data_IF_795477245863
#
_entry.id   IF_795477245863
#
_cell.length_a   1.000
_cell.length_b   1.000
_cell.length_c   1.000
_cell.angle_alpha   90.00
_cell.angle_beta   90.00
_cell.angle_gamma   90.00
#
_symmetry.space_group_name_H-M   'P 1'
#
loop_
_entity.id
_entity.type
_entity.pdbx_description
1 polymer ?
#
# COMPACT_ATOMS: atom_id res chain seq x y z
N UNK A 1 19.85 -48.41 -21.03
CA UNK A 1 19.77 -49.58 -22.40
C UNK A 1 18.28 -49.33 -22.95
N UNK A 2 18.08 -49.04 -23.83
CA UNK A 2 16.31 -48.99 -24.33
C UNK A 2 16.42 -50.49 -24.12
N UNK A 3 15.30 -50.75 -23.36
CA UNK A 3 14.42 -52.14 -22.92
C UNK A 3 13.05 -51.77 -23.51
N UNK A 4 12.25 -52.41 -24.36
CA UNK A 4 11.09 -52.07 -24.77
C UNK A 4 10.85 -50.45 -25.50
N UNK A 5 11.77 -50.09 -25.71
CA UNK A 5 11.51 -48.41 -26.00
C UNK A 5 11.79 -47.46 -25.25
N UNK A 6 12.26 -48.21 -24.17
CA UNK A 6 12.38 -47.39 -22.79
C UNK A 6 13.79 -46.50 -22.53
N UNK A 7 14.50 -45.29 -22.50
CA UNK A 7 15.57 -46.08 -21.66
C UNK A 7 15.58 -46.56 -20.23
N UNK A 8 15.95 -47.35 -20.07
CA UNK A 8 16.19 -47.86 -18.31
C UNK A 8 17.61 -48.26 -18.07
N UNK A 9 17.45 -47.34 -16.74
CA UNK A 9 18.99 -47.90 -16.17
C UNK A 9 19.05 -48.78 -15.27
N UNK A 10 19.88 -49.88 -16.18
CA UNK A 10 20.01 -51.09 -15.03
C UNK A 10 21.34 -50.92 -14.14
N UNK A 11 21.43 -51.31 -13.05
CA UNK A 11 22.22 -51.65 -12.26
C UNK A 11 22.75 -53.11 -11.94
N UNK A 12 24.10 -53.91 -11.86
CA UNK A 12 24.52 -54.47 -11.06
C UNK A 12 24.48 -54.63 -9.39
N UNK A 13 24.11 -55.26 -9.25
CA UNK A 13 24.18 -55.47 -7.23
C UNK A 13 24.38 -56.67 -6.98
N UNK A 14 24.58 -57.15 -5.93
CA UNK A 14 24.45 -58.24 -4.91
C UNK A 14 22.69 -58.48 -4.77
N UNK A 15 22.52 -59.81 -4.76
CA UNK A 15 21.01 -59.82 -4.52
C UNK A 15 20.31 -59.32 -2.62
N UNK A 16 21.54 -59.21 -2.32
CA UNK A 16 21.32 -58.66 -0.88
C UNK A 16 21.87 -57.33 -0.60
N UNK A 17 21.93 -56.38 -1.48
CA UNK A 17 23.24 -55.71 -1.32
C UNK A 17 21.80 -54.40 -0.84
N UNK A 18 20.60 -54.02 -0.72
CA UNK A 18 19.78 -53.32 -0.07
C UNK A 18 20.04 -53.54 2.07
N UNK A 19 20.25 -54.82 2.41
CA UNK A 19 20.10 -55.59 3.49
C UNK A 19 21.71 -55.34 3.95
N UNK A 20 23.23 -55.55 2.97
CA UNK A 20 24.28 -55.26 4.05
C UNK A 20 24.19 -54.35 4.84
N UNK A 21 24.89 -54.76 6.24
CA UNK A 21 25.36 -54.00 6.65
C UNK A 21 27.35 -53.67 6.69
N UNK A 22 27.57 -52.42 7.24
CA UNK A 22 28.79 -52.04 7.10
C UNK A 22 29.92 -53.34 7.69
N UNK A 23 29.81 -53.85 8.65
CA UNK A 23 30.87 -54.52 8.79
C UNK A 23 30.66 -55.69 8.35
N UNK A 24 29.77 -56.48 7.46
CA UNK A 24 29.33 -57.64 6.52
C UNK A 24 30.16 -57.87 5.08
N UNK A 25 30.29 -56.41 5.06
CA UNK A 25 31.00 -55.89 3.60
C UNK A 25 32.09 -56.93 3.60
N UNK A 26 33.44 -56.92 4.67
CA UNK A 26 34.19 -56.78 5.12
C UNK A 26 35.08 -58.69 4.81
N UNK A 27 33.50 -59.04 5.53
CA UNK A 27 33.48 -60.62 5.52
C UNK A 27 33.75 -61.31 3.71
N UNK A 28 33.35 -60.29 2.65
CA UNK A 28 33.14 -60.92 1.26
C UNK A 28 33.92 -61.14 0.61
N UNK A 29 33.78 -62.37 0.25
CA UNK A 29 35.06 -63.20 -0.84
C UNK A 29 34.39 -62.59 -2.02
N UNK A 30 35.83 -62.14 -2.95
CA UNK A 30 36.19 -61.92 -4.68
C UNK A 30 37.29 -62.69 -4.99
N UNK A 31 36.20 -63.74 -5.82
CA UNK A 31 37.40 -64.58 -6.86
C UNK A 31 38.54 -63.65 -7.92
N UNK A 32 39.72 -63.98 -7.54
CA UNK A 32 40.39 -63.18 -8.71
C UNK A 32 40.59 -63.53 -9.81
N UNK A 33 41.08 -63.20 -10.69
CA UNK A 33 41.30 -63.81 -12.24
C UNK A 33 41.91 -65.23 -12.21
N UNK A 34 42.94 -65.67 -11.26
CA UNK A 34 43.89 -66.73 -11.23
C UNK A 34 42.40 -67.85 -10.06
N UNK A 35 41.43 -67.25 -10.16
CA UNK A 35 40.27 -68.45 -9.62
C UNK A 35 40.64 -68.55 -7.81
N UNK A 36 41.77 -68.01 -7.10
CA UNK A 36 41.55 -67.56 -5.70
C UNK A 36 40.71 -66.49 -4.87
N UNK A 37 40.14 -67.81 -3.95
CA UNK A 37 39.33 -66.68 -3.49
C UNK A 37 39.73 -65.37 -1.82
N UNK A 38 39.66 -64.13 -2.17
CA UNK A 38 40.32 -63.42 -1.22
C UNK A 38 38.93 -62.58 -0.24
N UNK A 39 39.17 -62.61 1.06
CA UNK A 39 38.40 -61.49 1.94
C UNK A 39 38.34 -60.38 1.16
N UNK A 40 37.61 -59.52 0.91
CA UNK A 40 37.72 -58.21 0.90
C UNK A 40 38.26 -57.28 1.78
N UNK A 41 38.23 -57.71 3.54
CA UNK A 41 38.87 -57.12 4.44
C UNK A 41 40.01 -57.23 4.64
N UNK A 42 40.23 -58.15 4.05
CA UNK A 42 41.87 -58.23 3.52
C UNK A 42 42.61 -57.46 2.53
N UNK A 43 42.03 -56.59 1.43
CA UNK A 43 42.41 -56.13 0.50
C UNK A 43 41.96 -53.99 0.86
N UNK A 44 41.20 -54.22 1.74
CA UNK A 44 40.63 -52.47 2.23
C UNK A 44 40.59 -52.22 3.43
N UNK A 45 40.82 -51.31 3.44
CA UNK A 45 40.88 -50.72 4.87
C UNK A 45 39.69 -49.53 5.28
N UNK A 46 38.84 -49.90 5.86
CA UNK A 46 37.25 -48.87 5.79
C UNK A 46 37.65 -47.72 6.61
N UNK A 47 37.69 -46.37 6.44
CA UNK A 47 37.68 -45.81 7.23
C UNK A 47 36.11 -44.70 7.76
N UNK A 48 36.12 -44.90 8.62
CA UNK A 48 34.36 -43.77 8.62
C UNK A 48 35.48 -42.33 8.92
N UNK A 49 34.83 -41.45 8.18
CA UNK A 49 35.13 -39.34 8.38
C UNK A 49 33.94 -38.48 8.37
N UNK A 50 33.47 -37.60 9.01
CA UNK A 50 32.89 -37.04 9.09
C UNK A 50 33.11 -36.19 7.82
N UNK A 51 31.76 -36.08 6.31
CA UNK A 51 31.73 -35.16 5.60
C UNK A 51 30.35 -34.16 5.80
N UNK A 52 30.76 -33.25 5.06
CA UNK A 52 30.05 -32.02 4.74
C UNK A 52 28.70 -33.00 4.15
N UNK A 53 27.49 -33.45 3.97
CA UNK A 53 26.55 -33.79 4.07
C UNK A 53 25.94 -32.91 2.34
N UNK A 54 26.30 -32.32 2.48
CA UNK A 54 26.23 -31.02 1.06
C UNK A 54 27.10 -29.92 1.33
N UNK A 55 27.38 -29.58 0.11
CA UNK A 55 28.44 -28.29 -0.33
C UNK A 55 27.51 -27.16 -0.84
N UNK A 56 27.20 -26.24 0.19
CA UNK A 56 26.20 -25.02 -0.51
C UNK A 56 27.30 -23.79 -0.98
N UNK A 57 27.40 -23.34 -2.03
CA UNK A 57 27.82 -21.77 -2.53
C UNK A 57 27.32 -21.15 -2.98
N UNK A 58 26.97 -20.10 -2.91
CA UNK A 58 26.40 -18.71 -3.34
C UNK A 58 27.24 -17.75 -4.09
N UNK A 59 27.22 -17.32 -5.02
CA UNK A 59 28.38 -16.19 -5.93
C UNK A 59 29.58 -17.00 -5.57
N UNK A 60 29.93 -17.74 -6.04
CA UNK A 60 31.64 -18.79 -5.56
C UNK A 60 32.05 -18.65 -4.30
N UNK A 61 31.23 -18.64 -3.38
CA UNK A 61 32.02 -18.49 -2.18
C UNK A 61 31.37 -19.52 -1.15
N UNK A 62 31.72 -20.64 -0.40
CA UNK A 62 31.41 -21.48 0.58
C UNK A 62 30.14 -20.79 1.50
N UNK A 63 29.04 -21.19 1.59
CA UNK A 63 27.90 -20.71 2.43
C UNK A 63 27.31 -22.00 3.22
N UNK A 64 27.40 -21.44 4.80
CA UNK A 64 27.01 -21.94 5.78
C UNK A 64 25.29 -21.68 6.55
N UNK A 65 24.58 -22.28 6.26
CA UNK A 65 22.98 -21.51 6.59
C UNK A 65 22.74 -21.99 7.88
N UNK A 66 22.54 -20.64 8.65
CA UNK A 66 22.36 -21.16 10.39
C UNK A 66 20.88 -20.60 9.91
N UNK A 67 19.89 -21.66 10.38
CA UNK A 67 17.99 -21.51 10.37
C UNK A 67 18.30 -21.66 12.05
N UNK A 68 17.17 -20.08 12.20
CA UNK A 68 16.75 -20.33 13.69
C UNK A 68 15.13 -19.25 13.31
N UNK A 69 14.92 -19.44 14.51
CA UNK A 69 12.97 -18.78 14.13
C UNK A 69 12.96 -17.63 15.32
N UNK A 70 12.59 -16.38 14.99
CA UNK A 70 12.72 -15.84 16.04
C UNK A 70 10.73 -15.32 16.12
N UNK A 71 10.06 -14.73 17.55
CA UNK A 71 9.35 -14.65 17.93
C UNK A 71 8.97 -13.21 18.22
N UNK A 72 8.45 -12.56 17.29
CA UNK A 72 8.27 -10.99 17.48
C UNK A 72 8.01 -10.31 16.11
N UNK A 73 8.19 -9.02 16.07
CA UNK A 73 7.17 -8.42 14.79
C UNK A 73 9.00 -8.09 14.07
N UNK A 74 9.17 -7.97 12.61
CA UNK A 74 9.71 -8.19 11.51
C UNK A 74 10.70 -6.93 11.66
N UNK A 75 10.43 -5.98 12.35
CA UNK A 75 11.62 -4.13 12.77
C UNK A 75 11.99 -4.96 13.72
N UNK A 76 11.53 -5.90 14.92
CA UNK A 76 12.56 -6.27 15.87
C UNK A 76 13.71 -7.52 15.70
N UNK A 77 13.10 -8.26 14.58
CA UNK A 77 13.96 -9.18 14.50
C UNK A 77 15.47 -8.47 13.59
N UNK A 78 15.20 -7.69 12.78
CA UNK A 78 15.96 -7.03 11.94
C UNK A 78 17.20 -6.36 12.84
N UNK A 79 16.55 -5.74 14.05
CA UNK A 79 17.53 -5.02 14.90
C UNK A 79 18.30 -5.80 15.21
N UNK A 80 17.81 -6.80 16.29
CA UNK A 80 18.37 -8.28 16.60
C UNK A 80 19.49 -8.76 15.79
N UNK A 81 19.46 -9.46 14.78
CA UNK A 81 20.15 -9.63 13.89
C UNK A 81 21.28 -8.89 13.71
N UNK A 82 20.80 -7.81 13.63
CA UNK A 82 21.96 -6.39 13.22
C UNK A 82 23.03 -6.42 14.83
N UNK A 83 22.18 -6.70 15.26
CA UNK A 83 23.19 -6.51 17.00
C UNK A 83 23.62 -7.86 17.00
N UNK A 84 23.01 -8.68 16.72
CA UNK A 84 24.09 -10.06 16.85
C UNK A 84 24.94 -10.16 15.72
N UNK A 85 25.07 -9.83 14.43
CA UNK A 85 25.93 -9.72 13.37
C UNK A 85 27.27 -8.59 13.49
N UNK A 86 26.54 -7.32 14.32
CA UNK A 86 27.87 -6.59 15.18
C UNK A 86 28.83 -7.02 16.09
N UNK A 87 27.93 -7.81 16.62
CA UNK A 87 28.78 -8.79 18.16
C UNK A 87 29.74 -9.72 17.62
N UNK A 88 29.82 -10.22 16.47
CA UNK A 88 30.01 -11.52 15.71
C UNK A 88 31.49 -10.88 15.01
N UNK A 89 32.75 -11.68 16.12
CA UNK A 89 34.18 -11.47 15.48
C UNK A 89 34.05 -12.72 14.63
N UNK A 90 34.42 -12.67 13.49
CA UNK A 90 34.48 -13.88 12.49
C UNK A 90 35.93 -13.79 12.56
N UNK A 91 36.49 -15.24 11.57
CA UNK A 91 37.90 -15.22 11.05
C UNK A 91 37.89 -14.68 10.01
N UNK A 92 39.61 -14.04 9.52
CA UNK A 92 39.43 -13.38 8.42
C UNK A 92 39.18 -14.30 6.77
N UNK A 93 38.66 -13.53 6.13
CA UNK A 93 37.82 -14.68 4.64
C UNK A 93 36.41 -14.80 4.85
N UNK A 94 35.81 -14.53 6.32
CA UNK A 94 34.83 -14.86 6.60
C UNK A 94 33.68 -13.58 6.51
N UNK A 95 32.52 -13.65 5.81
CA UNK A 95 31.26 -12.95 6.07
C UNK A 95 30.05 -13.13 6.78
N UNK A 96 29.56 -12.95 7.19
CA UNK A 96 28.16 -12.87 7.77
C UNK A 96 27.37 -11.85 7.41
N UNK A 97 25.77 -12.70 6.82
CA UNK A 97 25.17 -11.85 6.11
C UNK A 97 23.82 -12.44 6.50
N UNK A 98 22.90 -11.65 6.57
CA UNK A 98 21.31 -11.69 6.71
C UNK A 98 21.04 -12.33 5.24
N UNK A 99 21.01 -13.80 5.34
CA UNK A 99 20.20 -14.21 3.66
C UNK A 99 18.90 -14.63 4.17
N UNK A 100 17.71 -13.83 4.68
CA UNK A 100 16.71 -14.33 4.92
C UNK A 100 15.33 -13.68 3.72
N UNK A 101 15.69 -14.37 2.93
CA UNK A 101 15.31 -14.08 1.71
C UNK A 101 13.80 -14.21 1.31
N UNK A 102 12.75 -14.15 2.43
CA UNK A 102 11.60 -14.08 2.54
C UNK A 102 11.17 -12.81 3.41
N UNK A 103 11.84 -11.81 4.21
CA UNK A 103 11.42 -10.76 4.36
C UNK A 103 11.78 -9.96 3.52
N UNK A 104 10.93 -8.78 3.61
CA UNK A 104 11.46 -7.44 2.88
C UNK A 104 12.77 -6.69 3.44
N UNK A 105 13.73 -6.53 2.90
CA UNK A 105 15.01 -5.99 3.32
C UNK A 105 14.59 -4.66 3.61
N UNK A 106 15.50 -3.99 4.71
CA UNK A 106 15.42 -2.46 4.64
C UNK A 106 15.26 -1.54 3.69
N UNK A 107 16.10 -1.82 3.18
CA UNK A 107 15.51 -1.04 1.25
C UNK A 107 14.60 -1.35 0.54
N UNK A 108 13.75 -2.22 0.44
CA UNK A 108 12.83 -2.61 -0.30
C UNK A 108 11.45 -1.88 0.49
N UNK A 109 11.78 -1.60 2.31
CA UNK A 109 11.17 -1.20 2.56
C UNK A 109 10.71 0.76 2.95
N UNK A 110 12.18 1.31 2.46
CA UNK A 110 12.35 2.67 2.13
C UNK A 110 11.84 2.79 1.01
N UNK A 111 12.10 2.28 -0.34
CA UNK A 111 11.72 2.40 -1.18
C UNK A 111 9.97 2.05 -1.36
N UNK A 112 9.37 1.53 -0.78
CA UNK A 112 8.05 1.42 -0.41
C UNK A 112 7.41 2.69 0.09
N UNK A 113 8.00 2.75 1.19
CA UNK A 113 7.65 4.13 2.05
C UNK A 113 7.94 5.90 1.23
N UNK A 114 8.97 5.71 0.29
CA UNK A 114 9.29 6.41 -1.09
C UNK A 114 8.17 6.46 -2.01
N UNK A 115 7.76 4.98 -2.30
CA UNK A 115 6.79 4.96 -3.54
C UNK A 115 5.47 5.70 -2.98
N UNK A 116 4.71 5.43 -1.45
CA UNK A 116 3.93 6.29 -0.93
C UNK A 116 3.98 7.51 -1.51
N UNK A 117 4.66 8.48 -0.92
CA UNK A 117 5.38 9.84 -0.34
C UNK A 117 5.14 9.97 -1.99
N UNK A 118 5.91 9.55 -2.97
CA UNK A 118 5.93 9.94 -4.58
C UNK A 118 4.43 9.50 -4.98
N UNK A 119 3.68 8.95 -4.68
CA UNK A 119 2.36 8.82 -5.07
C UNK A 119 1.40 9.64 -4.57
N UNK A 120 1.79 10.03 -3.16
CA UNK A 120 1.06 11.33 -2.79
C UNK A 120 1.00 12.87 -3.55
N UNK A 121 2.33 12.47 -3.77
CA UNK A 121 2.46 13.87 -4.31
C UNK A 121 2.68 14.10 -5.73
N UNK A 122 2.58 13.28 -6.73
CA UNK A 122 1.96 12.77 -8.28
C UNK A 122 0.21 13.50 -8.02
N UNK A 123 -0.72 12.49 -6.75
CA UNK A 123 -1.84 12.82 -6.38
C UNK A 123 -1.73 14.22 -6.38
N UNK A 124 -1.05 14.80 -5.76
CA UNK A 124 -1.28 16.60 -5.16
C UNK A 124 -1.19 16.65 -6.59
N UNK A 125 -0.26 17.18 -7.27
CA UNK A 125 0.37 17.34 -8.84
C UNK A 125 -0.80 17.76 -9.79
N UNK A 126 -0.94 16.73 -9.78
CA UNK A 126 -2.22 16.19 -11.07
C UNK A 126 -3.80 17.21 -10.50
N UNK A 127 -3.62 17.22 -8.95
CA UNK A 127 -5.10 17.62 -8.67
C UNK A 127 -4.71 19.48 -8.76
N UNK A 128 -3.60 19.62 -8.22
CA UNK A 128 -2.97 21.17 -8.47
C UNK A 128 -3.23 21.98 -9.92
N UNK A 129 -3.08 21.02 -10.98
CA UNK A 129 -3.32 21.19 -11.88
C UNK A 129 -4.98 21.17 -12.65
N UNK A 130 -5.63 20.17 -11.97
CA UNK A 130 -6.92 19.52 -12.38
C UNK A 130 -7.84 21.24 -11.68
N UNK A 131 -7.70 21.14 -10.76
CA UNK A 131 -8.14 22.15 -9.98
C UNK A 131 -7.82 23.78 -10.25
N UNK A 132 -6.59 24.27 -11.17
CA UNK A 132 -6.13 25.42 -10.70
C UNK A 132 -5.97 26.00 -9.54
N UNK A 133 -5.56 25.60 -8.48
CA UNK A 133 -5.79 25.89 -7.10
C UNK A 133 -4.66 24.79 -6.39
N UNK A 134 -3.93 25.56 -5.70
CA UNK A 134 -3.36 24.66 -4.36
C UNK A 134 -4.30 24.52 -3.17
N UNK A 135 -5.35 25.03 -3.07
CA UNK A 135 -6.54 24.64 -1.51
C UNK A 135 -6.99 23.74 -1.90
N UNK A 136 -7.92 23.69 -3.35
CA UNK A 136 -8.78 22.50 -3.23
C UNK A 136 -8.22 21.15 -3.16
N UNK A 137 -6.78 20.86 -4.11
CA UNK A 137 -6.19 19.44 -3.97
C UNK A 137 -5.93 18.92 -2.25
N UNK A 138 -5.38 20.39 -1.76
CA UNK A 138 -5.35 20.00 0.09
C UNK A 138 -6.41 19.54 0.20
N UNK A 139 -7.39 20.06 0.48
CA UNK A 139 -8.70 19.58 0.73
C UNK A 139 -8.83 18.22 0.08
N UNK A 140 -9.29 18.02 -0.91
CA UNK A 140 -9.07 16.60 -1.50
C UNK A 140 -8.11 15.58 -0.75
N UNK A 141 -6.95 15.98 -0.50
CA UNK A 141 -6.32 14.87 0.33
C UNK A 141 -6.66 14.70 1.39
N UNK A 142 -7.14 15.79 2.14
CA UNK A 142 -8.04 15.40 3.49
C UNK A 142 -8.91 14.45 3.96
N UNK A 143 -9.37 13.40 2.46
CA UNK A 143 -10.15 12.55 2.44
C UNK A 143 -8.94 11.25 2.94
N UNK A 144 -7.44 11.82 2.63
CA UNK A 144 -6.70 10.05 2.95
C UNK A 144 -6.78 9.64 4.38
N UNK A 145 -6.88 11.06 5.20
CA UNK A 145 -6.68 10.77 6.63
C UNK A 145 -7.86 9.96 6.85
N UNK A 146 -8.64 10.38 6.58
CA UNK A 146 -10.13 9.66 6.48
C UNK A 146 -10.17 8.49 6.36
N UNK A 147 -9.65 8.06 4.85
CA UNK A 147 -9.85 6.44 4.56
C UNK A 147 -8.80 5.38 5.81
N UNK A 148 -7.63 6.41 5.77
CA UNK A 148 -6.94 5.60 6.90
C UNK A 148 -7.45 5.55 7.98
N UNK A 149 -8.62 5.76 8.66
CA UNK A 149 -9.01 5.68 10.27
C UNK A 149 -9.84 4.32 9.76
N UNK A 150 -10.43 3.89 8.23
CA UNK A 150 -11.27 2.77 8.15
C UNK A 150 -9.91 1.46 7.90
N UNK A 151 -8.92 2.43 7.31
CA UNK A 151 -8.19 1.11 7.17
C UNK A 151 -7.66 0.56 8.46
N UNK A 152 -7.14 1.15 9.99
CA UNK A 152 -7.24 1.11 10.49
C UNK A 152 -7.87 0.06 11.71
N UNK A 153 -8.92 0.19 11.40
CA UNK A 153 -10.29 -0.23 12.23
C UNK A 153 -10.21 -1.34 11.92
N UNK A 154 -10.01 -1.58 10.21
CA UNK A 154 -10.76 -2.99 9.71
C UNK A 154 -9.11 -3.97 9.80
N UNK A 155 -8.17 -3.49 10.29
CA UNK A 155 -7.41 -4.26 10.14
C UNK A 155 -6.74 -4.65 11.77
N UNK A 156 -7.40 -4.09 12.37
CA UNK A 156 -7.46 -4.05 13.85
C UNK A 156 -8.69 -5.03 14.58
N UNK A 157 -9.83 -5.04 13.82
CA UNK A 157 -11.15 -6.15 13.49
C UNK A 157 -10.32 -7.13 13.14
N UNK A 158 -9.72 -7.22 12.32
CA UNK A 158 -10.02 -8.66 11.40
C UNK A 158 -8.27 -9.26 12.20
N UNK A 159 -7.10 -8.85 13.01
CA UNK A 159 -6.23 -8.72 13.72
C UNK A 159 -5.39 -9.35 12.28
N UNK A 160 -5.10 -9.03 11.42
CA UNK A 160 -4.26 -9.60 10.57
C UNK A 160 -2.98 -8.18 10.76
N UNK A 161 -2.00 -8.72 10.27
CA UNK A 161 -0.88 -7.68 10.37
C UNK A 161 -0.77 -7.08 9.06
N UNK A 162 -0.50 -5.58 9.62
CA UNK A 162 -0.10 -4.85 8.37
C UNK A 162 1.11 -4.73 7.77
N UNK A 163 1.14 -5.79 6.58
CA UNK A 163 2.13 -5.75 5.51
C UNK A 163 2.86 -5.09 4.55
N UNK A 164 3.19 -5.51 3.64
CA UNK A 164 3.49 -4.70 2.31
C UNK A 164 2.35 -4.99 1.16
N UNK A 165 2.02 -5.88 1.24
CA UNK A 165 0.43 -6.06 0.41
C UNK A 165 -0.82 -5.12 0.82
N UNK A 166 -0.99 -4.96 2.39
CA UNK A 166 -1.28 -4.02 2.58
C UNK A 166 -0.97 -2.55 2.50
N UNK A 167 0.52 -2.35 2.11
CA UNK A 167 0.49 -0.65 1.57
C UNK A 167 0.45 -0.58 0.48
N UNK A 168 0.70 -1.88 -0.93
CA UNK A 168 0.14 -1.89 -1.80
C UNK A 168 -1.23 -1.74 -1.99
N UNK A 169 -1.84 -1.88 -1.07
CA UNK A 169 -3.44 -1.61 -0.90
C UNK A 169 -4.11 -0.65 -0.65
N UNK A 170 -2.83 0.72 -0.06
CA UNK A 170 -3.13 2.15 0.22
C UNK A 170 -2.80 2.89 -1.53
N UNK A 171 -1.77 2.51 -1.87
CA UNK A 171 -1.92 3.42 -3.43
C UNK A 171 -2.92 2.85 -3.69
N UNK A 172 -3.27 1.54 -4.25
CA UNK A 172 -4.77 1.81 -4.95
C UNK A 172 -6.48 2.71 -3.94
N UNK A 173 -6.12 2.29 -2.91
CA UNK A 173 -6.98 2.86 -1.87
C UNK A 173 -7.09 4.65 -2.39
N UNK A 174 -6.31 5.23 -2.65
CA UNK A 174 -5.57 6.62 -2.48
C UNK A 174 -6.53 7.48 -4.01
N UNK A 175 -6.03 6.53 -5.13
CA UNK A 175 -6.60 6.93 -5.88
C UNK A 175 -8.79 7.00 -6.25
N UNK A 176 -8.83 6.06 -5.78
CA UNK A 176 -10.49 6.22 -5.32
C UNK A 176 -10.95 6.77 -4.01
N UNK A 177 -10.78 6.78 -3.32
CA UNK A 177 -10.77 7.90 -2.15
C UNK A 177 -10.85 9.15 -2.54
N UNK A 178 -10.21 9.75 -3.67
CA UNK A 178 -9.49 10.73 -3.81
C UNK A 178 -10.23 10.87 -5.25
N UNK A 179 -10.89 10.31 -5.79
CA UNK A 179 -11.86 10.71 -6.88
C UNK A 179 -13.38 10.50 -5.97
N UNK A 180 -13.67 10.01 -4.98
CA UNK A 180 -15.12 10.44 -4.16
C UNK A 180 -14.93 11.80 -3.90
N UNK A 181 -13.72 12.48 -3.51
CA UNK A 181 -13.39 13.44 -2.77
C UNK A 181 -13.28 14.51 -4.08
N UNK A 182 -13.15 14.38 -5.13
CA UNK A 182 -13.11 15.68 -6.45
C UNK A 182 -14.38 15.38 -6.58
N UNK A 183 -14.98 14.04 -6.62
CA UNK A 183 -16.60 14.54 -7.14
C UNK A 183 -17.24 15.51 -6.18
N UNK A 184 -17.43 15.57 -5.00
CA UNK A 184 -17.76 16.24 -3.90
C UNK A 184 -17.38 17.97 -4.33
N UNK A 185 -16.26 18.09 -4.47
CA UNK A 185 -15.46 19.18 -4.51
C UNK A 185 -16.24 19.75 -5.55
N UNK A 186 -16.07 19.44 -6.50
CA UNK A 186 -16.25 19.61 -7.96
C UNK A 186 -17.53 19.93 -7.71
N UNK A 187 -18.57 18.98 -7.34
CA UNK A 187 -19.71 19.68 -7.45
C UNK A 187 -20.06 20.92 -6.24
N UNK A 188 -19.72 20.85 -5.51
CA UNK A 188 -19.69 22.15 -4.43
C UNK A 188 -19.29 23.43 -5.17
N UNK A 189 -18.13 22.92 -6.69
CA UNK A 189 -17.59 24.61 -6.94
C UNK A 189 -18.53 24.59 -8.25
N UNK A 190 -19.15 23.78 -8.70
CA UNK A 190 -20.20 23.98 -9.81
C UNK A 190 -21.39 24.98 -9.10
N UNK A 191 -22.21 24.32 -8.21
CA UNK A 191 -22.84 24.72 -7.49
C UNK A 191 -22.93 26.14 -7.03
N UNK A 192 -21.94 26.37 -6.42
CA UNK A 192 -21.30 27.80 -5.84
C UNK A 192 -21.38 28.74 -7.40
N UNK A 193 -20.80 28.43 -8.27
CA UNK A 193 -20.93 28.81 -9.58
C UNK A 193 -22.40 29.61 -10.15
N UNK A 194 -23.24 28.49 -10.05
CA UNK A 194 -24.76 28.33 -10.38
C UNK A 194 -25.66 29.66 -10.12
N UNK A 195 -25.44 29.11 -8.58
CA UNK A 195 -26.02 30.37 -7.58
C UNK A 195 -25.65 31.61 -7.80
N UNK A 196 -24.66 32.08 -8.11
CA UNK A 196 -23.74 33.51 -8.06
C UNK A 196 -24.65 34.16 -9.39
N UNK A 197 -24.70 33.24 -10.56
CA UNK A 197 -25.04 33.66 -11.46
C UNK A 197 -26.50 33.71 -11.90
N UNK A 198 -27.51 32.83 -11.13
CA UNK A 198 -29.32 33.16 -10.93
C UNK A 198 -28.89 34.20 -9.77
N UNK A 199 -28.41 34.82 -9.44
CA UNK A 199 -28.45 35.87 -8.47
C UNK A 199 -28.21 37.57 -9.02
N UNK A 200 -27.54 37.18 -10.37
CA UNK A 200 -27.40 37.95 -11.16
C UNK A 200 -25.73 39.01 -10.61
N UNK A 201 -24.70 38.16 -10.37
CA UNK A 201 -23.71 39.30 -9.48
C UNK A 201 -22.96 39.07 -11.24
N UNK A 202 -22.70 40.27 -11.30
CA UNK A 202 -21.47 40.79 -12.44
C UNK A 202 -20.54 40.75 -12.24
N UNK A 203 -19.16 40.69 -13.52
CA UNK A 203 -18.35 40.00 -13.32
C UNK A 203 -16.88 41.22 -12.26
N UNK A 204 -18.05 42.01 -12.22
CA UNK A 204 -17.35 43.09 -11.47
C UNK A 204 -17.13 42.79 -9.68
N UNK A 205 -18.04 42.49 -9.50
CA UNK A 205 -18.18 41.86 -8.34
C UNK A 205 -17.32 40.69 -7.68
N UNK A 206 -18.17 39.45 -9.11
CA UNK A 206 -17.34 38.69 -8.62
C UNK A 206 -16.56 37.90 -9.70
N UNK A 207 -15.51 37.81 -9.59
CA UNK A 207 -14.64 37.10 -11.12
C UNK A 207 -15.01 36.82 -12.05
N UNK A 208 -15.34 36.79 -13.26
CA UNK A 208 -15.83 35.77 -14.14
C UNK A 208 -14.36 34.75 -14.65
N UNK A 209 -13.91 34.94 -13.76
CA UNK A 209 -13.14 33.31 -13.70
C UNK A 209 -13.83 31.67 -14.11
N UNK A 210 -13.25 31.48 -14.86
CA UNK A 210 -13.10 29.37 -14.94
C UNK A 210 -13.69 29.12 -13.30
N UNK A 211 -12.92 29.49 -12.28
CA UNK A 211 -12.19 29.44 -11.24
C UNK A 211 -13.09 29.45 -10.17
N UNK A 212 -13.90 29.90 -9.85
CA UNK A 212 -14.71 30.33 -8.90
C UNK A 212 -15.44 29.34 -7.44
N UNK A 213 -15.06 29.31 -6.45
CA UNK A 213 -15.07 28.65 -5.29
C UNK A 213 -15.59 29.35 -4.07
N UNK A 214 -15.64 28.38 -3.34
CA UNK A 214 -16.52 29.09 -1.32
C UNK A 214 -14.97 29.82 -1.33
N UNK A 215 -13.79 30.15 -1.01
CA UNK A 215 -13.22 31.13 -0.76
C UNK A 215 -13.03 32.38 -1.83
N UNK A 216 -13.65 32.31 -2.81
CA UNK A 216 -13.73 33.84 -3.93
C UNK A 216 -15.21 34.34 -3.37
N UNK A 217 -15.85 33.91 -2.75
CA UNK A 217 -17.27 34.32 -2.31
C UNK A 217 -16.84 35.69 -1.00
N UNK A 218 -15.66 35.58 -0.71
CA UNK A 218 -15.49 37.05 0.23
C UNK A 218 -15.32 38.09 -0.56
N UNK A 219 -15.65 38.87 -1.48
CA UNK A 219 -16.11 39.54 -2.41
C UNK A 219 -17.76 40.26 -2.03
N UNK A 220 -18.28 39.07 -1.88
CA UNK A 220 -19.70 39.51 -1.59
C UNK A 220 -20.43 40.06 -0.49
N UNK A 221 -21.47 40.46 -0.39
CA UNK A 221 -22.03 40.69 0.96
C UNK A 221 -21.98 39.92 1.84
N UNK A 222 -21.40 40.43 3.28
CA UNK A 222 -21.52 39.01 4.52
C UNK A 222 -22.71 38.57 4.73
N UNK A 223 -23.92 38.78 4.34
CA UNK A 223 -24.81 38.15 4.57
C UNK A 223 -25.41 37.15 3.53
N UNK A 224 -25.13 37.38 2.45
CA UNK A 224 -25.27 36.28 1.73
C UNK A 224 -24.37 35.48 1.21
N UNK A 225 -23.25 35.71 1.52
CA UNK A 225 -22.13 34.45 1.03
C UNK A 225 -22.31 33.32 2.05
N UNK A 226 -22.78 33.42 3.05
CA UNK A 226 -23.32 31.73 4.13
C UNK A 226 -24.25 30.89 3.35
N UNK A 227 -25.22 31.75 3.01
CA UNK A 227 -26.36 31.20 2.89
C UNK A 227 -26.26 30.75 1.13
N UNK A 228 -25.38 31.24 0.70
CA UNK A 228 -25.30 30.54 -1.00
C UNK A 228 -24.06 29.43 -0.51
N UNK A 229 -22.97 29.68 -0.01
CA UNK A 229 -22.05 28.46 0.56
C UNK A 229 -23.48 27.13 1.19
N UNK A 230 -23.88 27.52 2.06
CA UNK A 230 -24.59 26.30 2.81
C UNK A 230 -25.68 25.60 1.88
N UNK A 231 -26.50 26.72 0.80
CA UNK A 231 -26.95 26.07 -0.10
C UNK A 231 -26.68 25.58 -1.35
N UNK A 232 -25.48 25.72 -1.51
CA UNK A 232 -24.43 25.62 -2.95
C UNK A 232 -23.68 24.13 -2.39
N UNK A 233 -23.35 23.56 -0.90
CA UNK A 233 -22.74 22.03 -0.29
C UNK A 233 -24.31 21.66 -0.05
N UNK A 234 -25.32 21.70 0.22
CA UNK A 234 -26.61 21.21 0.20
C UNK A 234 -26.67 20.00 -0.65
N UNK A 235 -26.69 20.74 -1.89
CA UNK A 235 -27.58 20.46 -2.62
C UNK A 235 -26.25 19.61 -3.77
N UNK A 236 -24.97 19.98 -3.71
CA UNK A 236 -23.95 19.15 -4.10
C UNK A 236 -24.09 17.94 -3.52
N UNK A 237 -24.27 17.80 -2.10
CA UNK A 237 -24.34 16.64 -1.39
C UNK A 237 -25.11 15.73 -1.52
N UNK A 238 -26.60 16.29 -1.86
CA UNK A 238 -27.85 15.69 -2.40
C UNK A 238 -27.44 14.90 -3.47
N UNK A 239 -26.68 15.73 -4.71
CA UNK A 239 -26.40 15.12 -5.78
C UNK A 239 -25.45 13.88 -5.98
N UNK A 240 -24.48 13.97 -5.44
CA UNK A 240 -23.33 13.52 -5.28
C UNK A 240 -23.26 11.56 -4.16
N UNK A 241 -24.52 11.84 -3.51
CA UNK A 241 -24.95 10.55 -2.79
C UNK A 241 -24.91 9.29 -3.09
N UNK A 242 -26.15 9.68 -4.37
CA UNK A 242 -26.12 8.50 -5.11
C UNK A 242 -25.04 7.74 -6.08
N UNK A 243 -23.78 8.71 -6.40
CA UNK A 243 -22.90 8.42 -7.58
C UNK A 243 -21.78 7.56 -6.25
N UNK A 244 -21.27 8.23 -5.33
CA UNK A 244 -20.53 8.17 -4.06
C UNK A 244 -20.74 6.70 -3.92
N UNK A 245 -22.05 6.53 -3.06
CA UNK A 245 -22.78 5.44 -2.59
C UNK A 245 -22.31 4.18 -4.10
N UNK A 246 -22.76 3.98 -4.86
CA UNK A 246 -22.39 3.03 -5.94
C UNK A 246 -21.49 2.95 -6.40
N UNK A 247 -20.43 4.19 -6.48
CA UNK A 247 -18.74 3.56 -6.50
C UNK A 247 -18.22 2.93 -5.47
N UNK A 248 -18.32 3.36 -4.64
CA UNK A 248 -17.99 2.75 -3.97
C UNK A 248 -19.01 1.54 -2.95
N UNK A 249 -19.78 1.84 -3.51
CA UNK A 249 -20.93 0.28 -2.69
C UNK A 249 -20.41 -1.08 -4.43
N UNK A 250 -19.86 -0.50 -5.18
CA UNK A 250 -19.59 -2.15 -6.39
C UNK A 250 -18.24 -1.80 -6.20
N UNK A 251 -17.36 -0.72 -6.13
CA UNK A 251 -16.12 -1.55 -5.49
C UNK A 251 -15.87 -2.13 -4.15
N UNK A 252 -16.63 -2.27 -3.57
CA UNK A 252 -17.11 -3.05 -2.04
C UNK A 252 -17.12 -4.58 -2.39
N UNK A 253 -18.13 -4.75 -2.80
CA UNK A 253 -18.65 -5.74 -3.49
C UNK A 253 -17.88 -6.48 -4.36
N UNK A 254 -17.56 -6.00 -5.06
CA UNK A 254 -16.31 -6.60 -6.44
C UNK A 254 -14.53 -7.17 -6.03
N UNK A 255 -14.80 -6.47 -4.73
CA UNK A 255 -13.51 -7.04 -3.45
C UNK A 255 -14.02 -7.99 -2.46
N UNK A 256 -15.00 -7.77 -2.34
CA UNK A 256 -15.77 -8.97 -1.66
C UNK A 256 -15.57 -10.51 -1.60
N UNK A 257 -15.86 -11.20 -2.66
CA UNK A 257 -14.74 -12.36 -2.84
C UNK A 257 -13.45 -12.48 -2.66
N UNK A 258 -12.81 -11.73 -2.74
CA UNK A 258 -10.91 -11.76 -2.09
C UNK A 258 -11.01 -12.04 -0.74
N UNK A 259 -11.91 -11.64 -0.08
CA UNK A 259 -11.96 -12.24 1.43
C UNK A 259 -13.34 -13.75 1.94
N UNK A 260 -13.76 -14.04 0.81
CA UNK A 260 -14.78 -14.82 0.88
C UNK A 260 -14.58 -16.08 0.09
N UNK A 261 -13.29 -16.21 -1.10
CA UNK A 261 -13.26 -17.66 -1.31
C UNK A 261 -11.70 -17.84 -0.81
N UNK A 262 -11.80 -18.61 0.11
CA UNK A 262 -10.81 -20.01 0.42
C UNK A 262 -11.08 -20.21 1.56
N UNK A 263 -12.32 -20.34 2.46
CA UNK A 263 -12.56 -21.32 3.99
C UNK A 263 -12.27 -22.70 3.31
N UNK A 264 -11.78 -23.20 2.06
CA UNK A 264 -10.88 -24.28 1.89
C UNK A 264 -9.85 -24.57 2.08
N UNK A 265 -9.47 -25.57 2.35
CA UNK A 265 -7.75 -25.60 3.09
C UNK A 265 -6.86 -25.78 2.26
N UNK A 266 -5.65 -24.92 2.36
CA UNK A 266 -4.50 -24.84 1.09
C UNK A 266 -3.51 -23.74 1.84
N UNK A 267 -3.00 -24.12 2.72
CA UNK A 267 -1.91 -23.07 3.13
C UNK A 267 -0.60 -22.86 2.46
N UNK A 268 -0.63 -21.62 1.41
CA UNK A 268 0.28 -21.28 0.48
C UNK A 268 0.48 -20.01 1.04
N UNK A 269 1.80 -19.51 0.64
CA UNK A 269 2.71 -18.25 0.86
C UNK A 269 1.82 -16.94 0.08
N UNK A 270 0.96 -17.38 -0.91
CA UNK A 270 0.16 -16.60 -2.06
C UNK A 270 -1.18 -15.64 -1.67
N UNK A 271 -1.95 -16.90 -0.20
CA UNK A 271 -3.05 -16.45 -0.18
C UNK A 271 -3.14 -14.57 0.66
N UNK A 272 -1.82 -14.29 1.41
CA UNK A 272 -2.13 -13.48 2.48
C UNK A 272 -2.48 -11.19 1.48
N UNK A 273 -1.14 -12.01 0.23
CA UNK A 273 -1.13 -10.69 -0.36
C UNK A 273 -2.83 -10.07 -0.92
N UNK A 274 -3.57 -10.94 -1.36
CA UNK A 274 -4.95 -10.37 -1.99
C UNK A 274 -6.34 -9.98 -0.83
N UNK A 275 -5.83 -11.00 0.16
CA UNK A 275 -6.88 -10.39 1.66
C UNK A 275 -6.33 -9.36 1.99
N UNK A 276 -5.12 -9.40 2.26
CA UNK A 276 -4.65 -7.61 2.64
C UNK A 276 -4.72 -6.13 1.88
N UNK A 277 -4.76 -6.50 0.78
CA UNK A 277 -5.19 -5.83 -0.25
C UNK A 277 -6.59 -5.05 -0.27
N UNK A 278 -7.72 -6.30 -0.16
CA UNK A 278 -8.84 -6.17 -0.25
C UNK A 278 -9.70 -5.65 1.30
N UNK A 279 -8.84 -5.79 2.49
CA UNK A 279 -9.30 -5.40 3.60
C UNK A 279 -9.06 -3.87 3.38
N UNK A 280 -7.99 -3.97 3.24
CA UNK A 280 -7.40 -2.08 3.16
C UNK A 280 -8.09 -1.31 2.56
N UNK A 281 -8.23 -1.56 0.86
CA UNK A 281 -9.58 -1.15 -0.10
C UNK A 281 -10.98 -1.04 0.71
N UNK A 282 -11.22 -2.53 1.16
CA UNK A 282 -12.95 -2.21 2.04
C UNK A 282 -13.04 -1.01 2.83
N UNK A 283 -11.97 -1.44 3.88
CA UNK A 283 -12.24 -0.93 5.14
C UNK A 283 -11.67 0.76 5.28
N UNK A 284 -10.80 1.07 4.12
CA UNK A 284 -10.78 3.19 3.49
C UNK A 284 -12.04 3.04 3.07
N UNK A 285 -12.34 2.67 1.85
CA UNK A 285 -14.04 2.76 1.61
C UNK A 285 -14.83 3.21 2.19
N UNK A 286 -15.04 2.47 3.34
CA UNK A 286 -16.27 2.15 4.27
C UNK A 286 -16.24 4.02 4.97
N UNK A 287 -15.04 3.27 5.54
CA UNK A 287 -14.75 4.84 6.48
C UNK A 287 -14.56 6.07 5.42
N UNK A 288 -14.05 5.79 4.49
CA UNK A 288 -13.75 7.41 4.03
C UNK A 288 -15.08 7.52 2.79
N UNK A 289 -15.98 6.81 2.15
CA UNK A 289 -17.19 7.46 1.80
C UNK A 289 -18.26 8.10 2.82
N UNK A 290 -18.09 7.72 4.43
CA UNK A 290 -19.19 7.41 5.29
C UNK A 290 -18.48 9.09 5.82
N UNK A 291 -17.51 9.40 5.94
CA UNK A 291 -16.43 10.50 5.99
C UNK A 291 -16.26 11.70 5.35
N UNK A 292 -16.22 11.19 4.56
CA UNK A 292 -16.19 12.26 3.35
C UNK A 292 -17.31 12.62 2.83
N UNK A 293 -18.49 12.48 3.02
CA UNK A 293 -20.14 12.60 3.16
C UNK A 293 -20.63 13.78 4.25
N UNK A 294 -20.06 13.10 5.06
CA UNK A 294 -20.34 14.19 6.39
C UNK A 294 -18.94 15.18 6.96
N UNK A 295 -17.95 14.94 6.67
CA UNK A 295 -17.15 15.54 7.30
C UNK A 295 -16.62 16.39 6.31
N UNK A 296 -16.20 16.55 4.61
CA UNK A 296 -16.05 16.88 3.62
C UNK A 296 -16.68 18.35 3.46
N UNK A 297 -17.80 18.10 3.54
CA UNK A 297 -19.05 19.64 3.48
C UNK A 297 -18.02 20.70 4.99
N UNK A 298 -18.21 19.59 5.72
CA UNK A 298 -17.74 20.63 7.37
C UNK A 298 -16.30 21.46 6.99
N UNK A 299 -15.45 20.49 6.44
CA UNK A 299 -13.84 20.99 6.15
C UNK A 299 -13.84 21.79 4.91
N UNK A 300 -15.04 22.17 4.15
CA UNK A 300 -15.30 23.29 2.77
C UNK A 300 -15.50 24.58 3.76
N UNK A 301 -16.41 24.26 4.73
CA UNK A 301 -16.66 25.65 5.10
C UNK A 301 -15.53 26.20 5.63
N UNK A 302 -15.08 25.50 6.41
CA UNK A 302 -13.63 25.91 7.29
C UNK A 302 -13.06 26.46 6.15
N UNK A 303 -12.51 25.76 5.69
CA UNK A 303 -11.61 26.78 4.36
C UNK A 303 -11.95 27.63 3.62
N UNK A 304 -12.98 27.70 3.53
CA UNK A 304 -13.94 28.69 2.39
C UNK A 304 -13.95 29.96 3.71
N UNK A 305 -13.91 29.85 4.62
CA UNK A 305 -13.97 31.17 5.91
C UNK A 305 -12.68 31.58 6.18
N UNK A 306 -11.72 29.99 6.36
CA UNK A 306 -10.22 30.33 6.38
C UNK A 306 -9.55 32.03 5.08
N UNK A 307 -9.91 31.25 3.57
CA UNK A 307 -9.90 31.62 2.43
C UNK A 307 -10.20 33.67 2.75
N UNK A 308 -11.37 33.25 2.99
CA UNK A 308 -12.13 34.68 3.37
C UNK A 308 -11.05 35.66 4.42
N UNK A 309 -10.68 35.04 5.78
CA UNK A 309 -10.31 35.65 6.49
C UNK A 309 -8.58 35.82 5.78
N UNK A 310 -7.99 35.35 4.94
CA UNK A 310 -6.21 35.43 4.47
C UNK A 310 -6.75 36.46 3.81
N UNK A 311 -7.63 36.52 2.69
CA UNK A 311 -8.24 37.46 1.90
C UNK A 311 -8.22 39.31 2.10
N UNK A 312 -9.18 39.12 3.57
CA UNK A 312 -8.60 40.42 4.25
C UNK A 312 -7.71 41.02 4.84
N UNK A 313 -6.94 39.95 5.69
CA UNK A 313 -5.51 39.99 6.04
C UNK A 313 -4.74 41.00 4.76
N UNK A 314 -4.65 39.89 3.42
CA UNK A 314 -3.88 40.32 2.24
C UNK A 314 -4.27 41.33 1.81
N UNK A 315 -5.74 42.52 1.42
CA UNK A 315 -6.02 42.99 1.34
C UNK A 315 -5.48 44.46 2.53
N UNK A 316 -5.61 44.26 3.74
CA UNK A 316 -5.35 45.11 4.54
C UNK A 316 -4.05 45.33 4.55
N UNK A 317 -2.82 44.59 4.35
CA UNK A 317 -1.22 44.80 4.11
C UNK A 317 -1.12 44.85 2.84
N UNK A 318 -1.87 45.59 1.65
CA UNK A 318 -1.94 45.79 0.25
C UNK A 318 -2.40 47.38 0.12
N UNK A 319 -2.74 48.05 1.08
CA UNK A 319 -3.26 49.35 1.12
C UNK A 319 -4.41 49.72 0.56
N UNK A 320 -5.32 48.74 0.26
CA UNK A 320 -6.64 48.96 -0.59
C UNK A 320 -7.72 49.20 0.31
N UNK A 321 -8.33 50.16 0.79
CA UNK A 321 -9.38 50.81 1.72
C UNK A 321 -10.40 49.85 1.20
N UNK A 322 -11.22 49.26 1.68
CA UNK A 322 -12.47 48.12 1.68
C UNK A 322 -13.61 48.65 1.66
N UNK A 323 -13.39 50.01 1.91
CA UNK A 323 -14.95 51.08 1.83
C UNK A 323 -15.45 51.35 0.50
N UNK A 324 -14.60 50.99 -0.70
CA UNK A 324 -15.08 51.88 -2.21
C UNK A 324 -15.99 50.74 -2.94
N UNK A 325 -16.20 49.05 -2.14
CA UNK A 325 -16.96 47.77 -3.12
C UNK A 325 -18.06 47.96 -2.30
N UNK A 326 -18.76 48.66 -1.41
CA UNK A 326 -20.14 48.31 -0.53
C UNK A 326 -21.17 49.25 -0.89
N UNK A 327 -20.94 50.40 -1.74
CA UNK A 327 -21.67 51.58 -2.44
C UNK A 327 -21.72 51.10 -3.87
N UNK A 328 -22.92 49.98 -4.35
CA UNK A 328 -23.64 50.37 -5.80
C UNK A 328 -25.00 50.14 -5.26
N UNK A 329 -25.48 51.09 -5.87
CA UNK A 329 -27.09 51.97 -5.84
C UNK A 329 -27.78 50.52 -5.84
N UNK A 330 -28.99 50.50 -4.97
CA UNK A 330 -30.10 49.79 -5.14
C UNK A 330 -30.68 49.81 -6.23
N UNK A 331 -31.68 48.37 -6.63
CA UNK A 331 -31.82 48.18 -8.59
C UNK A 331 -32.91 49.38 -8.02
N UNK A 332 -32.93 50.26 -8.94
CA UNK A 332 -34.44 51.56 -9.21
C UNK A 332 -35.34 50.41 -9.86
N UNK A 333 -36.70 50.21 -9.06
CA UNK A 333 -37.61 49.24 -9.66
C UNK A 333 -38.46 50.45 -10.71
N UNK A 334 -38.48 49.83 -11.88
CA UNK A 334 -39.35 50.42 -13.01
C UNK A 334 -40.00 49.43 -13.22
#
# INVERSE_FOLDING_TARGET
MLIDGEDRRVQLAFADADKIQYEQVMDRTLTTRQGRRVRLGELITLQTRPVLGSIQRQDQRYTLQINWEYIGTDAMRQRYIQEVLAGIRLPYGYTAEDVSGQSLTREEEEQMRTVLWVTLLFIFMTLAVLFESFTLPLLTLLGIPMALTGVAAIFWAARMPFDSSARIGLVLLFGVVVNNAILLINRFRLQVRELVAERGYGPEQVPAKARLGGSDLWRLPAAERLGLLRRAVGDGVGIQLRSILLTSGTTIAGLLPLLVRLTDEGAGSGRDIWENLALTSIGGLISSTLLILGALPALYFVFARLGWALARLAARLRGRSPERATAAPAPETA
#
